data_IF_962688375938
#
_entry.id   IF_962688375938
#
_cell.length_a   1.000
_cell.length_b   1.000
_cell.length_c   1.000
_cell.angle_alpha   90.00
_cell.angle_beta   90.00
_cell.angle_gamma   90.00
#
_symmetry.space_group_name_H-M   'P 1'
#
loop_
_entity.id
_entity.type
_entity.pdbx_description
1 polymer ?
#
# COMPACT_ATOMS: atom_id res chain seq x y z
N UNK A 1 4.42 34.69 14.70
CA UNK A 1 3.45 33.83 14.80
C UNK A 1 4.50 32.48 14.46
N UNK A 2 4.62 31.65 15.41
CA UNK A 2 5.65 30.85 15.57
C UNK A 2 5.22 29.33 14.80
N UNK A 3 5.10 29.47 13.59
CA UNK A 3 4.78 27.87 13.10
C UNK A 3 5.72 26.75 13.97
N UNK A 4 4.93 26.14 14.60
CA UNK A 4 5.16 24.85 15.45
C UNK A 4 6.01 24.08 14.10
N UNK A 5 7.57 24.00 14.45
CA UNK A 5 8.39 22.97 14.18
C UNK A 5 7.42 21.44 13.81
N UNK A 6 6.84 21.46 13.15
CA UNK A 6 6.02 19.60 13.07
C UNK A 6 7.74 19.34 12.76
N UNK A 7 7.74 18.15 13.85
CA UNK A 7 8.57 16.97 13.86
C UNK A 7 8.58 16.00 12.87
N UNK A 8 8.54 16.56 11.54
CA UNK A 8 9.08 15.20 10.70
C UNK A 8 10.16 14.08 10.51
N UNK A 9 11.06 14.51 11.93
CA UNK A 9 12.10 13.63 11.57
C UNK A 9 11.48 12.26 12.07
N UNK A 10 10.56 11.61 12.67
CA UNK A 10 9.86 9.68 12.72
C UNK A 10 10.01 9.87 11.28
N UNK A 11 8.82 11.01 10.70
CA UNK A 11 8.39 10.60 9.04
C UNK A 11 9.38 10.64 7.90
N UNK A 12 11.00 10.87 7.91
CA UNK A 12 11.50 11.16 7.28
C UNK A 12 12.58 9.93 7.19
N UNK A 13 13.28 9.59 8.91
CA UNK A 13 14.08 8.37 9.65
C UNK A 13 13.31 6.86 8.45
N UNK A 14 14.34 6.40 8.17
CA UNK A 14 14.13 4.58 8.15
C UNK A 14 13.77 3.81 9.34
N UNK A 15 12.56 2.91 9.36
CA UNK A 15 12.21 2.49 10.50
C UNK A 15 12.03 1.05 9.79
N UNK A 16 11.56 -0.45 10.70
CA UNK A 16 11.79 -1.85 10.82
C UNK A 16 11.23 -2.20 9.07
N UNK A 17 9.85 -1.57 8.85
CA UNK A 17 9.31 -2.13 7.79
C UNK A 17 9.64 -1.08 6.62
N UNK A 18 9.71 0.06 6.91
CA UNK A 18 10.04 1.79 5.94
C UNK A 18 11.24 1.65 6.01
N UNK A 19 12.26 0.48 5.46
CA UNK A 19 13.61 0.22 5.43
C UNK A 19 14.32 1.42 4.00
N UNK A 20 13.89 2.83 4.44
CA UNK A 20 14.35 3.32 3.04
C UNK A 20 15.57 3.88 3.10
N UNK A 21 16.50 3.49 4.38
CA UNK A 21 18.23 3.38 3.68
C UNK A 21 18.87 2.36 2.89
N UNK A 22 17.71 1.14 3.00
CA UNK A 22 17.78 0.14 1.78
C UNK A 22 18.57 0.40 0.95
N UNK A 23 19.87 0.03 0.21
CA UNK A 23 20.15 0.14 -1.13
C UNK A 23 19.58 0.53 -2.40
N UNK A 24 18.71 -1.00 -2.11
CA UNK A 24 17.79 -0.94 -3.16
C UNK A 24 16.78 -0.25 -3.41
N UNK A 25 16.07 0.07 -2.34
CA UNK A 25 15.01 1.50 -1.93
C UNK A 25 15.87 2.12 -2.66
N UNK A 26 16.59 2.90 -2.22
CA UNK A 26 17.49 4.28 -2.69
C UNK A 26 17.27 4.36 -3.99
N UNK A 27 18.11 3.54 -4.49
CA UNK A 27 18.45 3.41 -6.31
C UNK A 27 17.21 3.29 -7.06
N UNK A 28 15.89 2.40 -6.62
CA UNK A 28 14.92 2.70 -7.10
C UNK A 28 14.33 4.00 -7.09
N UNK A 29 13.77 4.48 -6.06
CA UNK A 29 13.71 5.79 -5.74
C UNK A 29 13.99 7.03 -6.74
N UNK A 30 15.83 6.60 -6.18
CA UNK A 30 16.54 7.83 -7.37
C UNK A 30 16.46 7.39 -8.84
N UNK A 31 16.22 6.49 -9.05
CA UNK A 31 16.09 6.06 -10.85
C UNK A 31 14.62 6.46 -10.92
N UNK A 32 13.72 6.73 -10.55
CA UNK A 32 11.93 7.23 -10.80
C UNK A 32 12.00 8.60 -10.61
N UNK A 33 12.97 8.86 -9.60
CA UNK A 33 12.24 10.84 -9.72
C UNK A 33 13.17 11.19 -10.69
N UNK A 34 14.97 10.60 -11.28
CA UNK A 34 15.73 11.67 -11.58
C UNK A 34 15.82 12.62 -11.28
N UNK A 35 16.25 13.29 -12.21
CA UNK A 35 16.56 15.22 -12.00
C UNK A 35 15.20 15.93 -11.81
N UNK A 36 14.43 15.79 -11.27
CA UNK A 36 13.12 15.99 -10.80
C UNK A 36 13.22 16.94 -9.38
N UNK A 37 13.14 17.61 -9.38
CA UNK A 37 13.10 19.24 -8.27
C UNK A 37 11.97 19.10 -6.87
N UNK A 38 10.68 19.16 -7.59
CA UNK A 38 9.52 19.61 -7.53
C UNK A 38 9.40 18.30 -6.65
N UNK A 39 8.93 18.75 -5.43
CA UNK A 39 8.14 17.82 -4.39
C UNK A 39 6.69 16.82 -4.97
N UNK A 40 6.21 17.60 -5.53
CA UNK A 40 4.79 17.00 -6.20
C UNK A 40 4.85 16.05 -7.12
N UNK A 41 6.16 16.46 -8.02
CA UNK A 41 6.18 15.50 -9.22
C UNK A 41 7.17 14.50 -8.96
N UNK A 42 7.94 14.33 -7.69
CA UNK A 42 8.57 13.20 -7.54
C UNK A 42 7.62 12.46 -6.15
N UNK A 43 6.70 13.06 -5.80
CA UNK A 43 5.63 12.34 -5.46
C UNK A 43 5.14 11.63 -6.15
N UNK A 44 4.26 11.95 -7.01
CA UNK A 44 3.55 11.47 -8.68
C UNK A 44 4.57 10.39 -9.23
N UNK A 45 5.83 10.59 -9.56
CA UNK A 45 6.59 9.83 -9.92
C UNK A 45 6.78 8.67 -9.42
N UNK A 46 6.98 8.57 -8.04
CA UNK A 46 7.50 7.45 -7.38
C UNK A 46 5.55 6.30 -6.97
N UNK A 47 4.66 7.18 -6.98
CA UNK A 47 3.46 6.99 -6.85
C UNK A 47 3.07 5.97 -8.18
N UNK A 48 3.42 6.57 -9.48
CA UNK A 48 2.54 5.62 -10.26
C UNK A 48 3.86 4.15 -10.32
N UNK A 49 5.36 4.93 -10.48
CA UNK A 49 6.03 3.33 -10.32
C UNK A 49 5.53 2.32 -9.37
N UNK A 50 5.17 2.85 -7.75
CA UNK A 50 4.71 1.79 -7.27
C UNK A 50 3.42 1.16 -7.63
N UNK A 51 2.63 2.12 -7.72
CA UNK A 51 1.56 1.49 -8.17
C UNK A 51 1.58 0.56 -9.52
N UNK A 52 1.90 0.75 -10.45
CA UNK A 52 2.28 0.13 -11.76
C UNK A 52 3.18 -0.84 -12.09
N UNK A 53 4.40 -0.45 -11.67
CA UNK A 53 5.62 -1.57 -11.71
C UNK A 53 5.30 -2.67 -10.15
N UNK A 54 4.88 -2.67 -9.72
CA UNK A 54 4.69 -3.76 -8.74
C UNK A 54 2.98 -4.29 -8.48
N UNK A 55 3.05 -5.65 -9.02
CA UNK A 55 1.55 -6.19 -9.47
C UNK A 55 1.21 -5.90 -7.98
N UNK A 56 -0.47 -5.92 -7.67
CA UNK A 56 -0.95 -6.36 -7.11
C UNK A 56 -0.86 -7.83 -6.89
N UNK A 57 -1.19 -8.00 -5.63
CA UNK A 57 -1.24 -9.71 -5.43
C UNK A 57 -1.19 -9.94 -4.22
N UNK A 58 -2.79 -10.43 -3.72
CA UNK A 58 -3.28 -10.68 -2.38
C UNK A 58 -3.03 -12.13 -2.47
N UNK A 59 -2.74 -13.10 -3.16
CA UNK A 59 -2.48 -14.38 -3.06
C UNK A 59 -1.05 -14.89 -2.04
N UNK A 60 -0.16 -13.86 -2.53
CA UNK A 60 1.07 -13.99 -2.07
C UNK A 60 1.21 -13.38 -0.45
N UNK A 61 0.94 -13.63 0.75
CA UNK A 61 1.61 -13.07 1.73
C UNK A 61 2.59 -13.47 2.72
N UNK A 62 3.47 -12.53 3.01
CA UNK A 62 4.72 -13.51 3.83
C UNK A 62 4.33 -12.38 5.15
N UNK A 63 3.79 -13.05 6.00
CA UNK A 63 3.09 -12.49 7.66
C UNK A 63 4.51 -12.54 8.23
N UNK A 64 5.97 -11.96 7.99
CA UNK A 64 7.01 -11.99 8.80
C UNK A 64 7.69 -10.50 8.81
N UNK A 65 8.29 -10.22 9.58
CA UNK A 65 9.13 -8.59 9.73
C UNK A 65 9.88 -8.55 8.32
N UNK A 66 10.72 -9.82 8.11
CA UNK A 66 11.53 -9.52 6.79
C UNK A 66 10.32 -9.72 5.41
N UNK A 67 9.48 -9.85 5.80
CA UNK A 67 8.21 -10.12 4.27
C UNK A 67 7.65 -9.21 4.05
N UNK A 68 7.37 -7.85 4.99
CA UNK A 68 6.58 -6.90 5.00
C UNK A 68 7.50 -5.78 4.63
N UNK A 69 8.57 -5.82 4.62
CA UNK A 69 10.19 -4.55 4.25
C UNK A 69 9.67 -4.40 2.75
N UNK A 70 9.74 -2.91 2.73
CA UNK A 70 10.09 -2.32 1.57
C UNK A 70 10.88 -3.01 0.71
N UNK A 71 11.87 -3.29 0.52
CA UNK A 71 12.75 -3.75 -0.14
C UNK A 71 12.55 -4.87 -0.49
N UNK A 72 11.61 -5.91 0.59
CA UNK A 72 11.43 -7.14 -0.17
C UNK A 72 10.22 -7.22 -1.16
N UNK A 73 9.37 -6.18 -0.74
CA UNK A 73 8.53 -6.19 -1.72
C UNK A 73 9.18 -5.33 -3.24
N UNK A 74 10.23 -4.57 -3.19
CA UNK A 74 10.59 -4.29 -4.49
C UNK A 74 11.36 -5.28 -5.58
N UNK A 75 11.99 -6.30 -4.17
CA UNK A 75 12.69 -7.51 -5.32
C UNK A 75 11.79 -8.62 -5.40
N UNK A 76 10.46 -8.60 -4.73
CA UNK A 76 9.23 -9.30 -5.25
C UNK A 76 8.55 -8.96 -6.62
N UNK A 77 8.83 -7.64 -6.56
CA UNK A 77 7.83 -6.97 -7.58
C UNK A 77 6.44 -7.53 -7.77
N UNK A 78 6.42 -7.48 -6.53
CA UNK A 78 4.50 -7.86 -6.21
C UNK A 78 4.32 -7.26 -4.78
N UNK A 79 2.92 -7.33 -4.05
CA UNK A 79 2.75 -6.95 -2.75
C UNK A 79 0.88 -6.83 -3.08
N UNK A 80 0.96 -6.82 -1.85
CA UNK A 80 -1.09 -6.24 -1.52
C UNK A 80 -1.06 -4.95 -1.24
N UNK A 81 -1.78 -4.30 -0.71
CA UNK A 81 -2.40 -3.23 -0.55
C UNK A 81 -1.23 -2.32 0.81
N UNK A 82 -1.01 -3.10 1.86
CA UNK A 82 -0.02 -2.87 2.69
C UNK A 82 0.91 -2.61 2.23
N UNK A 83 1.85 -3.76 1.99
CA UNK A 83 3.20 -4.00 1.24
C UNK A 83 3.48 -3.03 0.35
N UNK A 84 2.72 -2.61 -0.87
CA UNK A 84 2.58 -1.33 -1.84
C UNK A 84 2.85 0.46 -0.95
N UNK A 85 1.48 -0.03 0.31
CA UNK A 85 2.00 1.61 1.13
C UNK A 85 3.64 1.64 1.55
N UNK A 86 3.88 0.39 2.07
CA UNK A 86 5.43 0.64 2.95
C UNK A 86 6.18 1.01 1.77
N UNK A 87 6.45 0.52 0.86
CA UNK A 87 7.40 0.75 -0.20
C UNK A 87 7.03 2.02 -0.95
N UNK A 88 5.58 2.38 -1.22
CA UNK A 88 5.43 4.09 -1.26
C UNK A 88 6.04 4.98 -0.13
N UNK A 89 5.87 4.70 0.93
CA UNK A 89 6.18 5.70 2.01
C UNK A 89 7.82 4.97 1.96
N UNK A 90 8.50 4.09 2.00
CA UNK A 90 10.44 3.89 1.46
C UNK A 90 10.71 4.74 0.68
N UNK A 91 10.44 4.84 -0.45
CA UNK A 91 10.76 5.30 -1.62
C UNK A 91 10.74 7.13 -1.55
N UNK A 92 9.50 7.25 -0.84
CA UNK A 92 9.24 9.12 -0.61
C UNK A 92 9.87 9.40 0.95
N UNK A 93 10.34 8.68 1.62
CA UNK A 93 11.64 9.34 2.50
C UNK A 93 12.71 9.37 1.97
N UNK A 94 13.12 7.85 0.85
CA UNK A 94 14.31 7.96 0.61
C UNK A 94 14.92 8.91 -0.47
N UNK A 95 13.53 9.69 -0.86
CA UNK A 95 14.16 11.24 -1.40
C UNK A 95 13.56 12.19 -0.78
N UNK A 96 14.03 12.38 0.76
CA UNK A 96 13.38 13.52 1.40
C UNK A 96 12.26 14.15 2.01
N UNK A 97 11.00 12.87 1.16
CA UNK A 97 9.45 13.36 1.62
C UNK A 97 9.43 12.52 2.15
N UNK A 98 8.71 13.82 3.66
CA UNK A 98 8.31 12.62 5.02
C UNK A 98 6.83 11.92 4.73
N UNK A 99 7.19 10.76 5.07
CA UNK A 99 6.21 9.31 5.10
C UNK A 99 5.39 9.21 5.58
N UNK A 100 4.22 8.83 5.99
CA UNK A 100 3.33 8.40 7.01
C UNK A 100 2.35 6.60 7.15
N UNK A 101 2.15 6.00 7.29
CA UNK A 101 1.45 4.69 6.79
C UNK A 101 -0.20 5.10 7.20
N UNK A 102 -1.31 5.27 6.89
CA UNK A 102 -2.54 5.19 7.25
C UNK A 102 -3.50 3.80 7.25
N UNK A 103 -4.10 3.38 7.47
CA UNK A 103 -5.12 2.45 7.58
C UNK A 103 -6.11 2.60 7.46
N UNK A 104 -7.15 1.52 6.95
CA UNK A 104 -8.71 1.52 7.12
C UNK A 104 -9.25 0.27 7.17
N UNK A 105 -10.54 0.18 7.79
CA UNK A 105 -10.97 -1.55 7.48
C UNK A 105 -11.63 -1.12 5.97
N UNK A 106 -11.67 -1.78 4.73
CA UNK A 106 -12.91 -1.21 3.71
C UNK A 106 -13.86 -2.80 3.36
N UNK A 107 -14.70 -2.52 2.30
CA UNK A 107 -15.08 -3.70 1.87
C UNK A 107 -14.75 -3.44 0.72
N UNK A 108 -14.29 -4.39 -0.15
CA UNK A 108 -14.08 -4.75 -1.23
C UNK A 108 -14.38 -5.36 -2.31
N UNK A 109 -14.99 -4.71 -3.31
CA UNK A 109 -15.44 -5.34 -4.21
C UNK A 109 -14.92 -6.40 -5.59
N UNK A 110 -13.47 -5.70 -5.82
CA UNK A 110 -12.43 -6.19 -6.38
C UNK A 110 -12.06 -7.81 -5.91
N UNK A 111 -12.37 -9.16 -6.55
CA UNK A 111 -12.19 -10.28 -5.42
C UNK A 111 -11.80 -11.04 -6.68
N UNK A 112 -11.90 -12.64 -6.15
CA UNK A 112 -11.39 -13.88 -6.90
C UNK A 112 -12.42 -14.63 -6.25
N UNK A 113 -13.26 -15.61 -7.11
CA UNK A 113 -13.80 -17.16 -6.01
C UNK A 113 -12.88 -17.44 -5.06
N UNK A 114 -11.12 -17.40 -5.37
CA UNK A 114 -9.77 -18.16 -4.66
C UNK A 114 -9.68 -16.90 -3.32
N UNK A 115 -9.90 -15.65 -3.43
CA UNK A 115 -9.52 -14.59 -2.53
C UNK A 115 -10.85 -14.96 -1.91
N UNK A 116 -12.31 -14.44 -2.46
CA UNK A 116 -13.29 -15.13 -1.08
C UNK A 116 -13.03 -16.18 -0.60
N UNK A 117 -12.81 -17.57 -0.69
CA UNK A 117 -12.80 -18.35 -0.21
C UNK A 117 -11.62 -18.59 0.92
N UNK A 118 -10.54 -17.99 0.47
CA UNK A 118 -9.18 -17.49 1.58
C UNK A 118 -9.64 -16.55 2.34
N UNK A 119 -10.38 -15.47 2.45
CA UNK A 119 -10.87 -14.68 3.15
C UNK A 119 -11.95 -14.62 4.12
N UNK A 120 -12.70 -15.32 3.74
CA UNK A 120 -14.30 -15.99 4.12
C UNK A 120 -15.16 -14.79 4.60
N UNK A 121 -14.70 -13.35 4.05
CA UNK A 121 -15.19 -12.24 4.83
C UNK A 121 -15.62 -10.92 3.36
N UNK A 122 -16.22 -10.32 3.26
CA UNK A 122 -16.08 -9.13 2.15
C UNK A 122 -15.43 -8.14 2.74
N UNK A 123 -14.64 -8.06 4.42
CA UNK A 123 -14.13 -6.93 5.02
C UNK A 123 -13.02 -6.76 4.83
N UNK A 124 -12.31 -6.61 4.35
CA UNK A 124 -10.75 -5.84 4.27
C UNK A 124 -10.13 -5.11 5.58
N UNK A 125 -9.69 -5.66 6.16
CA UNK A 125 -8.96 -5.09 7.02
C UNK A 125 -7.73 -4.76 7.12
N UNK A 126 -7.11 -3.76 7.93
CA UNK A 126 -6.09 -2.94 7.88
C UNK A 126 -5.69 -2.42 6.62
N UNK A 127 -6.80 -1.82 5.37
CA UNK A 127 -6.02 -1.60 3.82
C UNK A 127 -5.27 -0.79 4.42
N UNK A 128 -4.35 -0.09 3.23
CA UNK A 128 -2.77 0.08 3.81
C UNK A 128 -2.64 1.55 2.56
N UNK A 129 -2.24 2.25 3.20
CA UNK A 129 -2.31 3.74 2.29
C UNK A 129 -1.20 4.27 2.84
N UNK A 130 -0.51 5.64 1.91
CA UNK A 130 0.52 6.20 2.55
C UNK A 130 0.27 7.89 2.68
N UNK A 131 0.32 8.87 3.56
CA UNK A 131 0.21 10.10 3.66
C UNK A 131 1.68 10.30 3.49
N UNK A 132 1.75 11.40 2.14
CA UNK A 132 2.51 12.14 1.70
C UNK A 132 2.92 13.38 2.28
N UNK A 133 3.72 14.05 2.96
CA UNK A 133 3.92 15.26 3.21
C UNK A 133 4.32 16.17 1.68
N UNK A 134 3.37 16.84 1.20
CA UNK A 134 3.45 17.76 0.26
C UNK A 134 2.83 19.04 0.20
N UNK A 135 3.31 20.11 0.02
CA UNK A 135 3.89 21.33 -0.54
C UNK A 135 2.79 21.94 1.04
N UNK A 136 3.01 21.38 1.76
CA UNK A 136 3.03 22.27 3.29
C UNK A 136 1.16 21.46 3.81
N UNK A 137 1.16 20.51 3.28
CA UNK A 137 0.26 19.54 3.75
C UNK A 137 0.28 17.99 3.87
N UNK A 138 -0.49 17.20 4.53
CA UNK A 138 0.02 15.92 4.30
C UNK A 138 -1.28 15.40 3.12
N UNK A 139 -0.87 14.36 2.54
CA UNK A 139 -1.95 14.06 1.09
C UNK A 139 -1.79 12.65 1.10
N UNK A 140 -3.07 11.70 0.78
CA UNK A 140 -3.30 10.70 0.94
C UNK A 140 -2.94 9.51 -0.47
N UNK A 141 -2.48 8.92 -0.56
CA UNK A 141 -2.14 7.89 -1.74
C UNK A 141 -2.12 6.61 -1.22
N UNK A 142 -3.36 5.70 -2.55
CA UNK A 142 -3.27 4.31 -2.48
C UNK A 142 -2.40 3.58 -3.49
N UNK A 143 -1.76 3.14 -3.22
CA UNK A 143 -1.15 2.67 -4.31
C UNK A 143 -1.38 1.44 -5.16
N UNK A 144 -2.91 0.77 -4.78
CA UNK A 144 -2.46 -0.56 -4.75
C UNK A 144 -3.25 -1.37 -5.87
N UNK A 145 -3.97 -1.21 -6.27
CA UNK A 145 -4.30 -1.37 -8.01
C UNK A 145 -3.55 -0.92 -9.29
N UNK A 146 -2.73 -1.85 -9.93
CA UNK A 146 -2.28 -1.25 -10.90
C UNK A 146 -2.88 -1.45 -12.38
N UNK A 147 -2.48 -0.45 -13.03
CA UNK A 147 -3.40 -0.18 -14.15
C UNK A 147 -3.61 -1.52 -15.02
N UNK A 148 -3.20 -2.24 -15.10
CA UNK A 148 -3.05 -3.51 -16.17
C UNK A 148 -4.48 -4.82 -14.95
N UNK A 149 -4.57 -4.35 -13.83
CA UNK A 149 -5.11 -5.07 -13.11
C UNK A 149 -6.38 -4.26 -13.14
N UNK A 150 -6.84 -2.83 -13.19
CA UNK A 150 -8.01 -2.08 -13.59
C UNK A 150 -8.48 -2.61 -15.20
N UNK A 151 -7.73 -2.53 -15.48
CA UNK A 151 -8.19 -2.37 -16.87
C UNK A 151 -8.92 -3.79 -17.58
N UNK A 152 -8.43 -4.72 -16.88
CA UNK A 152 -9.18 -6.10 -17.15
C UNK A 152 -9.96 -6.53 -16.49
N UNK A 153 -9.97 -6.08 -15.12
CA UNK A 153 -11.55 -5.69 -14.21
C UNK A 153 -12.33 -4.93 -14.46
N UNK A 154 -12.54 -3.83 -15.25
CA UNK A 154 -12.90 -2.84 -15.67
C UNK A 154 -13.36 -1.82 -14.21
N UNK A 155 -12.23 -1.72 -13.69
CA UNK A 155 -11.92 -1.15 -12.31
C UNK A 155 -11.65 0.32 -12.88
N UNK A 156 -11.63 1.65 -12.49
CA UNK A 156 -11.25 2.49 -12.87
C UNK A 156 -9.82 2.62 -11.91
N UNK A 157 -8.51 3.20 -12.26
CA UNK A 157 -7.86 2.86 -11.31
C UNK A 157 -7.68 4.83 -10.53
N UNK A 158 -7.33 3.92 -9.11
CA UNK A 158 -6.87 5.48 -8.37
C UNK A 158 -5.64 6.72 -9.18
N UNK A 159 -6.09 7.82 -9.41
CA UNK A 159 -5.00 8.37 -9.87
C UNK A 159 -4.64 9.56 -8.73
N UNK A 160 -3.14 10.14 -8.75
CA UNK A 160 -2.34 10.73 -7.41
C UNK A 160 -2.18 11.89 -8.56
N UNK A 161 -2.22 13.34 -7.96
CA UNK A 161 -1.70 14.66 -8.80
C UNK A 161 -0.94 15.13 -7.35
N UNK A 162 -0.73 14.52 -6.63
CA UNK A 162 0.24 14.85 -5.65
C UNK A 162 -0.34 16.43 -4.54
N UNK A 163 -1.59 16.56 -4.99
CA UNK A 163 -2.24 17.69 -4.50
C UNK A 163 -3.46 17.34 -3.77
N UNK A 164 -4.28 16.30 -4.59
CA UNK A 164 -5.07 16.01 -3.64
C UNK A 164 -5.33 14.41 -3.23
N UNK A 165 -5.84 14.23 -2.17
CA UNK A 165 -6.34 12.58 -1.61
C UNK A 165 -6.56 11.67 -2.51
N UNK A 166 -6.09 10.47 -2.65
CA UNK A 166 -6.25 9.70 -3.72
C UNK A 166 -6.38 8.29 -2.96
N UNK A 167 -7.53 7.83 -2.23
CA UNK A 167 -7.49 6.85 -1.31
C UNK A 167 -8.82 5.39 -1.55
N UNK A 168 -10.04 5.91 -1.99
CA UNK A 168 -10.74 5.30 -2.08
C UNK A 168 -11.38 5.25 -4.23
N UNK A 169 -11.49 3.95 -4.34
CA UNK A 169 -12.51 3.82 -5.64
C UNK A 169 -13.99 3.91 -5.21
N UNK A 170 -14.44 5.15 -5.22
CA UNK A 170 -15.96 5.34 -4.54
C UNK A 170 -16.68 4.40 -5.89
N UNK A 171 -16.26 4.38 -6.91
CA UNK A 171 -17.27 3.78 -8.50
C UNK A 171 -16.59 3.56 -9.28
N UNK A 172 -17.00 2.10 -9.69
CA UNK A 172 -16.43 1.42 -11.00
C UNK A 172 -17.24 2.28 -11.80
N UNK A 173 -16.46 1.84 -13.51
CA UNK A 173 -17.05 2.42 -14.98
C UNK A 173 -18.59 2.50 -14.89
N UNK A 174 -19.05 1.69 -14.44
CA UNK A 174 -20.39 1.80 -14.52
C UNK A 174 -21.20 3.02 -13.52
N UNK A 175 -20.33 3.35 -12.32
CA UNK A 175 -21.08 3.67 -11.79
C UNK A 175 -21.56 3.62 -10.60
N UNK A 176 -21.44 1.96 -10.18
CA UNK A 176 -21.67 1.53 -8.69
C UNK A 176 -20.81 1.57 -8.10
N UNK A 177 -20.89 1.91 -6.47
CA UNK A 177 -20.40 1.74 -5.43
C UNK A 177 -19.23 0.41 -5.39
N UNK A 178 -18.02 0.92 -5.94
CA UNK A 178 -17.23 -0.16 -5.41
C UNK A 178 -16.24 -0.34 -4.20
N UNK A 179 -15.81 0.65 -3.28
CA UNK A 179 -15.29 0.23 -2.28
C UNK A 179 -15.89 1.41 -0.90
N UNK A 180 -16.18 1.23 0.59
CA UNK A 180 -17.03 1.44 1.32
C UNK A 180 -15.50 1.65 2.94
N UNK A 181 -15.73 2.69 2.95
CA UNK A 181 -14.83 2.61 4.36
C UNK A 181 -15.80 2.47 5.60
N UNK A 182 -15.37 1.45 6.41
CA UNK A 182 -15.86 0.79 7.35
C UNK A 182 -15.25 1.37 8.71
N UNK A 183 -13.80 1.45 9.13
CA UNK A 183 -13.08 1.75 10.24
C UNK A 183 -12.18 2.60 10.24
N UNK A 184 -11.83 3.77 10.61
CA UNK A 184 -10.07 3.95 10.54
C UNK A 184 -9.57 3.78 11.35
N UNK A 185 -8.22 3.50 11.26
CA UNK A 185 -7.35 2.88 12.87
C UNK A 185 -6.27 3.92 12.95
N UNK A 186 -6.10 5.16 11.86
CA UNK A 186 -5.14 6.49 12.26
C UNK A 186 -4.16 6.06 11.18
N UNK A 187 -3.15 6.73 11.63
CA UNK A 187 -2.10 7.08 11.00
C UNK A 187 -0.06 6.47 12.01
N UNK A 188 0.63 6.11 11.09
CA UNK A 188 1.53 5.46 11.94
C UNK A 188 3.06 5.71 11.49
N UNK A 189 4.31 6.21 12.32
CA UNK A 189 5.46 6.82 11.34
C UNK A 189 6.19 4.98 11.07
N UNK A 190 5.64 4.11 11.49
CA UNK A 190 6.06 2.56 10.90
C UNK A 190 4.89 1.61 10.77
N UNK A 191 4.89 0.38 10.65
CA UNK A 191 3.98 -0.38 10.01
C UNK A 191 3.89 -1.05 11.90
N UNK A 192 2.73 -0.57 11.78
CA UNK A 192 1.91 -1.73 13.55
C UNK A 192 1.81 -2.62 13.66
N UNK A 193 2.72 -4.43 12.78
CA UNK A 193 2.59 -4.72 12.58
C UNK A 193 2.32 -5.95 13.68
N UNK A 194 2.47 -5.82 15.02
CA UNK A 194 1.82 -6.35 16.09
C UNK A 194 0.42 -6.60 16.38
N UNK A 195 -0.01 -5.35 15.96
CA UNK A 195 -1.64 -4.67 15.98
C UNK A 195 -2.23 -5.36 14.58
N UNK A 196 -1.56 -5.13 14.07
CA UNK A 196 -2.03 -5.84 12.31
C UNK A 196 -2.32 -7.33 12.34
N UNK A 197 -1.21 -7.83 13.05
CA UNK A 197 -1.09 -9.32 12.97
C UNK A 197 -2.17 -9.83 14.14
N UNK A 198 -2.39 -8.96 15.50
CA UNK A 198 -3.43 -9.52 16.55
C UNK A 198 -4.97 -9.57 15.98
N UNK A 199 -5.11 -8.51 15.14
CA UNK A 199 -6.53 -8.19 14.47
C UNK A 199 -6.71 -9.08 13.21
N UNK A 200 -6.06 -9.44 12.67
CA UNK A 200 -5.83 -10.36 11.35
C UNK A 200 -5.91 -12.17 11.79
N UNK A 201 -5.84 -12.25 13.14
CA UNK A 201 -5.76 -13.54 14.07
C UNK A 201 -7.49 -13.54 13.82
N UNK A 202 -7.90 -12.19 14.37
CA UNK A 202 -9.63 -12.15 14.48
C UNK A 202 -10.75 -12.67 13.19
N UNK A 203 -10.02 -11.68 12.13
CA UNK A 203 -10.72 -11.43 11.23
C UNK A 203 -10.42 -12.82 10.27
N UNK A 204 -9.58 -13.23 9.70
CA UNK A 204 -9.14 -14.29 9.26
C UNK A 204 -8.63 -15.15 9.94
N UNK A 205 -9.60 -16.55 10.30
CA UNK A 205 -9.45 -17.43 10.86
C UNK A 205 -8.66 -18.66 10.46
N UNK A 206 -8.99 -18.27 9.00
CA UNK A 206 -8.43 -19.19 7.76
C UNK A 206 -6.66 -19.22 7.70
N UNK A 207 -6.35 -18.14 8.37
CA UNK A 207 -4.53 -17.44 8.60
C UNK A 207 -3.60 -17.96 9.67
N UNK A 208 -4.74 -18.40 10.64
CA UNK A 208 -4.35 -18.78 11.90
C UNK A 208 -2.99 -19.79 11.45
N UNK A 209 -2.73 -20.30 10.87
CA UNK A 209 -1.78 -21.12 10.43
C UNK A 209 -0.33 -20.87 10.14
N UNK A 210 -0.44 -19.66 9.43
CA UNK A 210 0.61 -18.67 8.74
C UNK A 210 1.12 -17.51 9.18
N UNK A 211 1.07 -16.88 10.40
CA UNK A 211 1.31 -16.04 11.40
C UNK A 211 2.63 -16.54 11.94
N UNK A 212 3.70 -15.58 11.90
CA UNK A 212 5.19 -15.93 12.28
C UNK A 212 6.03 -17.35 11.77
N UNK A 213 5.43 -17.48 10.58
CA UNK A 213 6.45 -18.19 9.76
C UNK A 213 6.23 -17.77 8.58
N UNK A 214 7.99 -17.53 8.00
CA UNK A 214 8.72 -17.54 6.89
C UNK A 214 7.91 -18.03 5.51
N UNK A 215 6.78 -19.02 5.50
CA UNK A 215 5.97 -19.56 4.75
C UNK A 215 5.04 -18.43 3.89
N UNK A 216 4.78 -17.99 2.71
CA UNK A 216 4.00 -16.77 2.46
C UNK A 216 2.57 -17.81 2.80
N UNK A 217 1.45 -17.26 2.62
CA UNK A 217 0.02 -17.62 1.69
C UNK A 217 0.71 -17.57 0.73
N UNK A 218 0.12 -18.88 0.08
CA UNK A 218 0.25 -18.44 -1.04
C UNK A 218 -0.57 -19.54 -1.53
N UNK A 219 -1.50 -18.55 -2.80
CA UNK A 219 -2.27 -19.39 -3.46
C UNK A 219 -1.81 -19.47 -4.78
N UNK A 220 -2.24 -20.72 -5.17
CA UNK A 220 -1.74 -20.96 -6.25
C UNK A 220 -2.01 -20.24 -8.02
N UNK A 221 -1.63 -19.74 -8.29
CA UNK A 221 -1.95 -18.85 -9.81
C UNK A 221 -1.34 -17.41 -9.40
N UNK A 222 -2.17 -16.71 -10.49
CA UNK A 222 -1.67 -15.03 -10.29
C UNK A 222 -3.37 -14.49 -10.24
N UNK A 223 -3.34 -13.45 -8.99
CA UNK A 223 -4.84 -13.11 -8.76
C UNK A 223 -4.94 -12.49 -9.86
N UNK A 224 -4.34 -11.52 -10.65
CA UNK A 224 -4.74 -10.69 -11.61
C UNK A 224 -5.14 -11.46 -12.85
N UNK A 225 -4.60 -12.76 -13.22
CA UNK A 225 -5.34 -13.72 -13.94
C UNK A 225 -7.01 -14.64 -13.71
N UNK A 226 -6.81 -14.06 -12.68
CA UNK A 226 -8.58 -14.72 -12.03
C UNK A 226 -9.47 -13.43 -11.50
N UNK A 227 -8.92 -11.75 -11.27
CA UNK A 227 -9.68 -11.30 -10.85
C UNK A 227 -10.63 -10.67 -11.25
N UNK A 228 -12.13 -10.47 -10.72
CA UNK A 228 -13.23 -9.64 -11.47
C UNK A 228 -13.71 -8.88 -10.80
N UNK A 229 -14.43 -7.43 -11.08
CA UNK A 229 -14.72 -6.80 -10.12
C UNK A 229 -16.35 -7.57 -10.38
N UNK A 230 -17.06 -7.68 -9.37
CA UNK A 230 -17.93 -8.32 -8.36
C UNK A 230 -19.45 -7.43 -8.17
#
# INVERSE_FOLDING_TARGET
>A
MQVAAMDFEAALQPSEYIDSDSPSVISFAETVVGDETDPIKKAVKLYYAVRDDIRYDPYRICFSQEGLKASTTLANGYGYCVAKAVLLAAAGRAVGIPCRLGFADVKNHLSSEKLKEMMQTDVFAWHGYTELYIDTRWVKATPAFNQSLCDKTGVKPLEFDGIHDSVLHAFDQAGNRHMEYLKEHGVFDDLPFQQILADFKKYYPAFKGLFGSSAAVAVEGRFEDEASAG
#
